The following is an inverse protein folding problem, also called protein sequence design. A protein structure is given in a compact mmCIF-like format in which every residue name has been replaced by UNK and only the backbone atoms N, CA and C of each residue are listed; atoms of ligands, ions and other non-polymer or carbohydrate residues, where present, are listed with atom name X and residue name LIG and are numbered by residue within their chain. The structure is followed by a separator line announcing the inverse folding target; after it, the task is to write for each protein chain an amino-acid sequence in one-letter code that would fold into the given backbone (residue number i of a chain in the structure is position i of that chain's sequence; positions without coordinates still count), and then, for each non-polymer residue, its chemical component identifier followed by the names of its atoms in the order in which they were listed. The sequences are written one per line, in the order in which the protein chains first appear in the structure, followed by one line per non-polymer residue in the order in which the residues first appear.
data_IF_426452628471
#
_entry.id   IF_426452628471
#
_cell.length_a   1.000
_cell.length_b   1.000
_cell.length_c   1.000
_cell.angle_alpha   90.00
_cell.angle_beta   90.00
_cell.angle_gamma   90.00
#
_symmetry.space_group_name_H-M   'P 1'
#
loop_
_entity.id
_entity.type
_entity.pdbx_description
1 polymer ?
#
# COMPACT_ATOMS: atom_id res chain seq x y z
N UNK A 1 3.80 9.26 -15.43
CA UNK A 1 3.08 8.59 -14.59
C UNK A 1 2.96 8.31 -13.25
N UNK A 2 2.77 9.19 -11.97
CA UNK A 2 2.86 8.92 -10.40
C UNK A 2 1.55 7.16 -10.12
N UNK A 3 2.58 6.66 -10.14
CA UNK A 3 2.25 5.12 -9.59
C UNK A 3 1.54 6.03 -8.17
N UNK A 4 0.13 5.54 -7.97
CA UNK A 4 -0.77 5.81 -6.69
C UNK A 4 -0.20 4.69 -5.65
N UNK A 5 -0.55 5.16 -4.57
CA UNK A 5 -0.02 4.67 -3.12
C UNK A 5 -1.21 2.84 -2.99
N UNK A 6 -2.54 3.03 -4.10
CA UNK A 6 -2.89 2.06 -4.08
C UNK A 6 -2.81 1.04 -5.02
N UNK A 7 -1.67 1.55 -6.18
CA UNK A 7 -1.49 0.72 -7.39
C UNK A 7 -0.52 -0.53 -6.63
N UNK A 8 0.78 0.38 -5.50
CA UNK A 8 1.89 0.32 -5.09
C UNK A 8 0.95 -1.15 -3.86
N UNK A 9 -0.08 -0.74 -3.35
CA UNK A 9 -0.54 -1.58 -2.56
C UNK A 9 -0.82 -3.15 -3.14
N UNK A 10 -1.41 -3.05 -4.14
CA UNK A 10 -2.30 -4.13 -5.02
C UNK A 10 -0.91 -5.31 -5.86
N UNK A 11 -0.27 -4.35 -6.12
CA UNK A 11 1.33 -4.78 -6.30
C UNK A 11 1.99 -5.63 -5.13
N UNK A 12 1.91 -5.04 -4.21
CA UNK A 12 2.81 -5.99 -3.26
C UNK A 12 1.86 -7.40 -2.88
N UNK A 13 0.53 -7.24 -2.68
CA UNK A 13 -0.68 -8.12 -2.54
C UNK A 13 -0.64 -9.06 -3.36
N UNK A 14 0.17 -8.67 -4.38
CA UNK A 14 -0.22 -10.09 -5.47
C UNK A 14 1.38 -11.09 -5.53
N UNK A 15 2.69 -9.88 -5.08
CA UNK A 15 4.14 -10.46 -4.74
C UNK A 15 3.83 -11.43 -3.43
N UNK A 16 2.86 -11.19 -2.92
CA UNK A 16 2.73 -11.97 -1.60
C UNK A 16 2.05 -13.16 -2.08
N UNK A 17 0.92 -13.28 -2.66
CA UNK A 17 0.30 -14.09 -3.44
C UNK A 17 1.36 -15.41 -3.98
N UNK A 18 2.13 -14.39 -4.64
CA UNK A 18 2.99 -15.51 -5.54
C UNK A 18 4.37 -15.80 -4.53
N UNK A 19 4.61 -15.50 -3.63
CA UNK A 19 5.84 -15.85 -3.14
C UNK A 19 5.62 -16.86 -2.04
N UNK A 20 4.15 -17.24 -1.57
CA UNK A 20 2.98 -18.07 -0.85
C UNK A 20 3.45 -19.29 -1.42
N UNK A 21 2.72 -18.94 -3.12
CA UNK A 21 3.08 -19.85 -4.12
C UNK A 21 4.71 -20.84 -4.35
N UNK A 22 5.46 -20.52 -3.52
CA UNK A 22 7.00 -20.56 -3.78
C UNK A 22 7.31 -20.07 -5.52
N UNK A 23 6.83 -18.70 -5.84
CA UNK A 23 7.08 -18.38 -7.37
C UNK A 23 7.68 -16.86 -6.78
N UNK A 24 9.30 -16.91 -7.35
CA UNK A 24 9.86 -15.55 -7.36
C UNK A 24 9.60 -14.18 -8.40
N UNK A 25 9.64 -13.68 -7.32
CA UNK A 25 8.59 -11.60 -8.21
C UNK A 25 9.85 -11.12 -8.52
N UNK A 26 10.00 -10.80 -9.53
CA UNK A 26 10.97 -9.53 -9.72
C UNK A 26 10.14 -7.81 -9.81
N UNK A 27 10.92 -7.11 -9.24
CA UNK A 27 10.84 -5.93 -9.30
C UNK A 27 11.30 -5.13 -10.38
N UNK A 28 10.86 -3.86 -10.36
CA UNK A 28 10.93 -2.96 -11.59
C UNK A 28 12.55 -2.87 -11.66
N UNK A 29 13.30 -2.64 -10.26
CA UNK A 29 14.52 -2.46 -9.88
C UNK A 29 15.43 -3.44 -10.45
N UNK A 30 14.81 -4.93 -10.85
CA UNK A 30 15.46 -5.96 -11.20
C UNK A 30 15.72 -6.88 -9.59
N UNK A 31 15.39 -6.57 -8.67
CA UNK A 31 15.49 -7.08 -7.39
C UNK A 31 14.58 -8.26 -7.59
N UNK A 32 15.06 -9.58 -6.88
CA UNK A 32 13.91 -10.76 -6.88
C UNK A 32 13.45 -10.96 -5.30
N UNK A 33 12.29 -10.90 -4.99
CA UNK A 33 11.55 -11.33 -4.05
C UNK A 33 11.18 -12.73 -3.98
N UNK A 34 11.53 -13.53 -2.54
CA UNK A 34 11.61 -14.88 -2.48
C UNK A 34 10.55 -14.65 -1.10
N UNK A 35 10.57 -15.89 -0.82
CA UNK A 35 9.86 -16.54 0.74
C UNK A 35 10.71 -15.71 2.08
N UNK A 36 12.26 -15.68 1.29
CA UNK A 36 13.37 -14.87 2.50
C UNK A 36 12.89 -13.65 2.49
N UNK A 37 12.05 -12.57 1.20
CA UNK A 37 11.56 -11.48 1.38
C UNK A 37 10.41 -10.92 1.73
N UNK A 38 9.42 -12.27 2.21
CA UNK A 38 7.96 -11.99 2.54
C UNK A 38 7.71 -11.26 3.46
N UNK A 39 8.72 -11.12 4.84
CA UNK A 39 8.39 -10.25 6.05
C UNK A 39 8.46 -9.15 5.71
N UNK A 40 9.70 -8.57 4.57
CA UNK A 40 9.57 -7.45 3.96
C UNK A 40 8.28 -7.05 3.16
N UNK A 41 7.91 -7.67 2.32
CA UNK A 41 6.56 -7.89 1.41
C UNK A 41 5.57 -6.94 2.26
N UNK A 42 5.34 -7.85 3.68
CA UNK A 42 4.24 -7.76 4.70
C UNK A 42 4.04 -6.23 5.36
N UNK A 43 5.67 -6.14 5.43
CA UNK A 43 5.58 -4.47 6.60
C UNK A 43 5.02 -3.30 5.37
N UNK A 44 5.65 -3.57 4.14
CA UNK A 44 5.31 -2.35 3.18
C UNK A 44 3.92 -2.41 2.45
N UNK A 45 3.25 -3.61 3.10
CA UNK A 45 1.51 -3.91 2.90
C UNK A 45 1.07 -3.03 3.89
N UNK A 46 1.90 -3.48 4.55
CA UNK A 46 0.89 -2.60 6.42
C UNK A 46 1.01 -1.16 6.23
N UNK A 47 2.13 -1.04 5.87
CA UNK A 47 2.31 0.60 5.63
C UNK A 47 1.88 1.30 4.78
N UNK A 48 1.79 1.06 3.68
CA UNK A 48 1.18 1.55 2.44
C UNK A 48 -0.70 1.27 3.02
N UNK A 49 -1.05 0.42 3.21
CA UNK A 49 -2.26 0.13 4.31
C UNK A 49 -2.78 1.33 5.09
N UNK A 50 -1.77 1.78 6.02
CA UNK A 50 -1.85 3.25 6.93
C UNK A 50 -1.84 4.47 6.25
N UNK A 51 -1.14 4.26 5.09
CA UNK A 51 -0.85 5.55 4.51
C UNK A 51 -1.92 5.78 3.48
N UNK A 52 -2.87 4.92 3.37
CA UNK A 52 -4.30 5.03 2.16
C UNK A 52 -4.83 5.54 3.46
N UNK A 53 -5.20 4.96 4.17
CA UNK A 53 -6.22 5.32 5.47
C UNK A 53 -6.07 6.62 5.74
N UNK A 54 -4.46 7.23 6.48
CA UNK A 54 -4.63 8.58 6.57
C UNK A 54 -4.94 9.31 5.51
N UNK A 55 -4.48 9.00 4.37
CA UNK A 55 -5.25 10.15 3.22
C UNK A 55 -6.72 10.01 2.65
N UNK A 56 -7.51 9.39 3.45
CA UNK A 56 -8.89 9.22 3.76
C UNK A 56 -9.56 9.72 4.74
N UNK A 57 -8.74 9.75 5.54
CA UNK A 57 -8.81 10.69 6.90
C UNK A 57 -8.37 12.40 6.66
N UNK A 58 -7.76 11.93 5.89
CA UNK A 58 -7.01 13.69 5.95
C UNK A 58 -7.77 14.35 4.98
N UNK A 59 -8.78 13.97 3.76
CA UNK A 59 -9.66 14.35 3.40
C UNK A 59 -11.34 14.47 3.94
N UNK A 60 -11.33 13.55 4.59
CA UNK A 60 -12.67 14.01 5.32
C UNK A 60 -12.73 15.08 6.44
N UNK A 61 -11.75 15.12 7.10
CA UNK A 61 -11.64 16.53 8.43
C UNK A 61 -12.20 17.97 8.06
N UNK A 62 -11.74 17.97 6.80
CA UNK A 62 -12.03 19.71 6.21
C UNK A 62 -13.77 19.75 5.79
N UNK A 63 -14.57 18.78 6.12
CA UNK A 63 -16.37 19.22 6.11
C UNK A 63 -16.49 19.17 7.56
N UNK A 64 -15.88 19.52 8.74
CA UNK A 64 -16.55 19.95 9.75
C UNK A 64 -16.22 21.56 10.27
N UNK A 65 -16.56 22.73 9.14
CA UNK A 65 -16.87 24.17 10.05
C UNK A 65 -17.68 25.10 8.79
N UNK A 66 -18.68 25.02 9.26
CA UNK A 66 -19.78 26.25 9.60
C UNK A 66 -21.35 25.87 9.37
N UNK A 67 -22.05 25.60 10.13
CA UNK A 67 -23.39 25.85 10.11
C UNK A 67 -24.01 25.72 11.30
N UNK A 68 -23.61 26.99 12.42
CA UNK A 68 -23.84 27.09 13.41
C UNK A 68 -23.57 28.55 14.00
N UNK A 69 -24.12 29.34 13.80
CA UNK A 69 -24.55 31.00 13.70
C UNK A 69 -25.40 31.48 12.55
N UNK A 70 -26.46 31.58 12.26
CA UNK A 70 -27.53 32.45 12.09
C UNK A 70 -28.78 31.82 12.75
#
# INVERSE_FOLDING_TARGET
MTITNRQRLQWYLDAEQKILMQQSVETAEGEKLTFASLATVRREIERLQALIARESQGGRRSMIRRNYLE
#
